data_IF_834157122850
#
_entry.id   IF_834157122850
#
_cell.length_a   1.000
_cell.length_b   1.000
_cell.length_c   1.000
_cell.angle_alpha   90.00
_cell.angle_beta   90.00
_cell.angle_gamma   90.00
#
_symmetry.space_group_name_H-M   'P 1'
#
loop_
_entity.id
_entity.type
_entity.pdbx_description
1 polymer ?
#
# COMPACT_ATOMS: atom_id res chain seq x y z
N UNK A 1 2.53 -18.55 15.96
CA UNK A 1 1.94 -16.94 15.28
C UNK A 1 1.45 -17.40 14.06
N UNK A 2 0.59 -16.31 13.64
CA UNK A 2 -0.18 -16.51 12.38
C UNK A 2 1.05 -15.69 11.76
N UNK A 3 1.74 -16.60 11.09
CA UNK A 3 2.33 -15.82 9.83
C UNK A 3 1.65 -15.28 9.02
N UNK A 4 1.81 -14.05 8.92
CA UNK A 4 0.86 -13.02 8.71
C UNK A 4 1.72 -12.40 6.97
N UNK A 5 1.55 -12.54 5.69
CA UNK A 5 1.69 -11.91 4.85
C UNK A 5 0.96 -10.79 5.29
N UNK A 6 2.20 -9.49 4.86
CA UNK A 6 1.96 -8.51 4.83
C UNK A 6 1.62 -7.63 3.14
N UNK A 7 0.73 -6.38 2.55
CA UNK A 7 0.49 -6.47 1.83
C UNK A 7 0.66 -4.54 1.80
N UNK A 8 1.26 -3.43 1.55
CA UNK A 8 1.44 -2.34 1.20
C UNK A 8 0.91 -1.49 -0.19
N UNK A 9 -0.02 -1.17 -0.23
CA UNK A 9 -0.69 -0.43 -1.10
C UNK A 9 -0.77 1.04 -1.33
N UNK A 10 -0.29 1.60 -2.38
CA UNK A 10 0.75 2.54 -2.90
C UNK A 10 2.15 2.78 -2.24
N UNK A 11 2.55 2.98 -3.50
CA UNK A 11 3.97 3.00 -2.78
C UNK A 11 5.29 3.89 -3.13
N UNK A 12 4.01 5.25 -2.50
CA UNK A 12 4.73 6.76 -2.42
C UNK A 12 5.91 6.74 -0.82
N UNK A 13 5.71 7.60 -0.78
CA UNK A 13 6.91 8.45 0.09
C UNK A 13 6.50 7.81 1.32
N UNK A 14 5.24 7.87 1.77
CA UNK A 14 4.81 7.08 3.07
C UNK A 14 4.94 5.31 2.68
N UNK A 15 4.13 4.85 1.66
CA UNK A 15 4.29 3.28 1.44
C UNK A 15 5.36 2.44 1.40
N UNK A 16 6.01 3.05 0.69
CA UNK A 16 7.46 2.56 0.36
C UNK A 16 8.45 2.06 1.93
N UNK A 17 8.52 3.19 2.59
CA UNK A 17 9.56 2.75 3.73
C UNK A 17 8.69 1.97 4.63
N UNK A 18 7.47 2.26 4.63
CA UNK A 18 6.50 0.74 5.21
C UNK A 18 7.09 -0.45 4.99
N UNK A 19 7.38 -0.73 3.09
CA UNK A 19 6.90 -1.77 2.78
C UNK A 19 8.70 -2.32 3.09
N UNK A 20 9.50 -1.86 2.94
CA UNK A 20 10.89 -1.71 3.38
C UNK A 20 11.25 -2.42 5.01
N UNK A 21 10.72 -1.50 5.57
CA UNK A 21 11.01 -1.49 6.97
C UNK A 21 10.16 -3.18 7.51
N UNK A 22 9.05 -3.54 7.13
CA UNK A 22 8.35 -4.73 7.48
C UNK A 22 9.08 -6.22 6.24
N UNK A 23 9.64 -5.92 5.27
CA UNK A 23 10.73 -6.70 4.07
C UNK A 23 12.03 -6.81 4.78
N UNK A 24 12.55 -5.88 5.44
CA UNK A 24 13.55 -6.58 6.26
C UNK A 24 13.53 -7.48 7.25
N UNK A 25 12.31 -7.91 7.39
CA UNK A 25 11.75 -8.97 8.59
C UNK A 25 11.30 -10.00 8.00
N UNK A 26 10.20 -10.00 6.96
CA UNK A 26 9.26 -11.00 6.47
C UNK A 26 9.18 -10.42 5.19
N UNK A 27 8.30 -11.68 4.25
CA UNK A 27 7.85 -11.01 2.72
C UNK A 27 6.78 -10.27 2.79
N UNK A 28 6.71 -9.29 1.88
CA UNK A 28 5.65 -8.03 1.85
C UNK A 28 5.71 -8.47 0.47
N UNK A 29 4.06 -7.76 0.15
CA UNK A 29 3.30 -7.39 -1.07
C UNK A 29 3.72 -5.97 -1.54
N UNK A 30 4.64 -5.29 -2.28
CA UNK A 30 4.29 -4.20 -2.37
C UNK A 30 3.77 -3.86 -3.91
N UNK A 31 2.36 -3.16 -3.52
CA UNK A 31 1.87 -3.32 -4.49
C UNK A 31 1.45 -1.43 -5.00
N UNK A 32 1.23 -0.60 -6.12
CA UNK A 32 1.31 0.27 -6.89
C UNK A 32 0.51 0.20 -7.76
N UNK A 33 -0.48 1.08 -8.37
CA UNK A 33 -1.44 0.74 -9.21
C UNK A 33 -0.29 1.50 -10.94
N UNK A 34 0.61 2.15 -10.54
CA UNK A 34 1.40 2.26 -11.51
C UNK A 34 2.38 1.56 -12.00
N UNK A 35 2.26 1.01 -13.28
CA UNK A 35 3.29 -0.04 -13.87
C UNK A 35 4.88 0.46 -14.08
N UNK A 36 5.01 2.11 -14.16
CA UNK A 36 6.16 2.35 -14.49
C UNK A 36 7.35 2.48 -12.40
N UNK A 37 6.35 2.81 -11.57
CA UNK A 37 6.69 2.45 -10.28
C UNK A 37 7.03 1.47 -9.80
N UNK A 38 6.25 0.46 -10.08
CA UNK A 38 6.97 -0.75 -10.38
C UNK A 38 8.17 -1.37 -10.71
N UNK A 39 8.47 -1.07 -11.92
CA UNK A 39 9.42 -1.25 -12.74
C UNK A 39 10.79 -0.48 -12.26
N UNK A 40 10.47 0.71 -11.31
CA UNK A 40 11.81 1.52 -11.17
C UNK A 40 12.01 0.96 -9.49
N UNK A 41 11.29 -0.01 -8.92
CA UNK A 41 11.38 -0.20 -7.78
C UNK A 41 12.29 -1.47 -7.68
N UNK A 42 11.60 -2.71 -8.67
CA UNK A 42 12.28 -3.68 -9.25
C UNK A 42 13.90 -3.55 -9.85
N UNK A 43 14.05 -1.93 -10.10
CA UNK A 43 15.92 -2.10 -10.58
C UNK A 43 16.30 -1.56 -9.64
N UNK A 44 15.74 -1.54 -7.91
CA UNK A 44 16.08 -0.73 -7.19
C UNK A 44 16.44 0.82 -6.91
N UNK A 45 15.87 1.60 -7.82
CA UNK A 45 14.98 2.78 -7.92
C UNK A 45 14.16 3.53 -6.82
N UNK A 46 14.66 4.18 -6.29
CA UNK A 46 13.33 4.93 -5.34
C UNK A 46 13.32 6.60 -5.98
N UNK A 47 12.17 6.58 -6.85
CA UNK A 47 12.17 8.59 -7.14
C UNK A 47 11.78 9.05 -6.07
N UNK A 48 11.44 8.79 -4.74
CA UNK A 48 10.53 9.48 -3.46
C UNK A 48 11.92 10.10 -3.07
N UNK A 49 13.57 9.20 -3.26
CA UNK A 49 14.15 9.07 -2.47
C UNK A 49 14.33 8.95 -0.56
N UNK A 50 13.77 8.30 -0.64
CA UNK A 50 12.72 7.96 1.02
C UNK A 50 13.77 6.91 1.53
N UNK A 51 13.99 5.96 0.35
CA UNK A 51 14.99 4.52 0.90
C UNK A 51 15.80 4.82 -0.36
N UNK A 52 17.39 4.01 -0.12
CA UNK A 52 18.20 3.69 -0.90
C UNK A 52 18.49 2.51 -1.64
N UNK A 53 18.53 2.15 -2.90
CA UNK A 53 18.81 0.98 -3.65
C UNK A 53 19.15 -0.35 -2.95
N UNK A 54 20.36 0.03 -1.87
CA UNK A 54 20.97 -0.63 -1.23
C UNK A 54 19.94 -1.33 -0.10
N UNK A 55 18.82 -0.54 0.48
CA UNK A 55 17.99 -1.15 1.44
C UNK A 55 16.71 -1.87 0.82
N UNK A 56 16.57 -1.47 -0.67
CA UNK A 56 15.69 -2.32 -1.60
C UNK A 56 16.21 -3.19 -1.73
N UNK A 57 17.39 -3.46 -1.83
CA UNK A 57 18.20 -5.27 -2.00
C UNK A 57 18.34 -5.84 -1.19
N UNK A 58 18.06 -5.19 -0.48
CA UNK A 58 17.91 -6.50 1.47
C UNK A 58 16.86 -6.61 2.23
N UNK A 59 16.00 -6.31 0.92
CA UNK A 59 14.27 -6.91 1.99
C UNK A 59 13.87 -7.65 0.69
N UNK A 60 12.76 -8.43 1.48
CA UNK A 60 12.16 -9.28 0.92
C UNK A 60 10.43 -8.70 0.29
N UNK A 61 10.94 -7.95 -0.79
CA UNK A 61 9.56 -7.67 -1.16
C UNK A 61 9.23 -7.62 -2.81
N UNK A 62 7.98 -8.43 -2.78
CA UNK A 62 7.43 -8.52 -4.18
C UNK A 62 6.05 -7.47 -4.57
N UNK A 63 7.59 -6.74 -5.52
CA UNK A 63 6.93 -5.25 -6.20
C UNK A 63 5.93 -6.05 -7.30
N UNK A 64 4.77 -5.31 -7.35
CA UNK A 64 3.80 -5.28 -8.50
C UNK A 64 2.66 -4.83 -8.54
N UNK A 65 1.95 -4.91 -9.81
CA UNK A 65 0.99 -4.27 -10.03
C UNK A 65 -0.11 -4.72 -10.37
N UNK A 66 -0.35 -6.22 -10.00
CA UNK A 66 -1.16 -7.20 -10.28
C UNK A 66 -2.19 -7.58 -9.32
N UNK A 67 -3.40 -7.52 -9.04
CA UNK A 67 -4.14 -8.22 -8.05
C UNK A 67 -4.34 -9.19 -7.75
N UNK A 68 -4.08 -10.03 -8.46
CA UNK A 68 -3.63 -11.68 -7.89
C UNK A 68 -2.96 -11.86 -6.64
N UNK A 69 -1.54 -10.84 -7.17
CA UNK A 69 -0.95 -10.94 -5.93
C UNK A 69 -1.31 -10.65 -4.30
N UNK A 70 -1.90 -9.50 -4.78
CA UNK A 70 -2.81 -8.98 -3.19
C UNK A 70 -3.76 -10.09 -2.36
N UNK A 71 -4.21 -11.15 -3.47
CA UNK A 71 -4.66 -12.42 -2.75
C UNK A 71 -4.15 -12.80 -1.83
N UNK A 72 -2.58 -12.94 -2.11
CA UNK A 72 -1.61 -13.96 -1.02
C UNK A 72 -1.35 -12.86 0.15
N UNK A 73 -1.70 -11.88 0.08
CA UNK A 73 -1.34 -11.19 1.88
C UNK A 73 -2.75 -11.51 2.47
N UNK A 74 -2.54 -11.58 3.95
CA UNK A 74 -3.67 -11.08 4.96
C UNK A 74 -3.64 -10.16 5.72
N UNK A 75 -2.89 -9.25 5.55
CA UNK A 75 -3.02 -7.85 5.99
C UNK A 75 -2.62 -7.07 5.19
N UNK A 76 -3.32 -5.52 5.45
CA UNK A 76 -3.25 -4.82 3.84
C UNK A 76 -3.11 -3.01 4.74
N UNK A 77 -2.08 -2.60 3.93
CA UNK A 77 -1.87 -1.31 4.77
C UNK A 77 -1.70 -0.37 3.16
N UNK A 78 -3.10 0.52 3.85
CA UNK A 78 -3.24 1.23 2.85
C UNK A 78 -2.27 2.72 3.11
N UNK A 79 -1.49 3.20 1.66
CA UNK A 79 -0.51 4.25 2.00
C UNK A 79 -0.75 5.17 0.74
N UNK A 80 -2.26 5.73 0.58
CA UNK A 80 -2.57 6.41 -0.80
C UNK A 80 -2.51 8.00 -0.58
N UNK A 81 -2.03 8.92 -1.37
CA UNK A 81 -2.53 10.22 -1.09
C UNK A 81 -3.52 10.64 -0.94
N UNK A 82 -4.08 11.45 -0.39
CA UNK A 82 -5.31 12.23 0.41
C UNK A 82 -5.35 13.52 0.08
N UNK A 83 -5.00 14.42 -1.40
CA UNK A 83 -4.60 15.75 -1.42
C UNK A 83 -6.29 16.28 -1.40
N UNK A 84 -5.95 17.40 -0.93
CA UNK A 84 -6.74 18.17 -0.69
C UNK A 84 -7.01 19.55 -1.50
N UNK A 85 -8.13 19.65 -2.17
CA UNK A 85 -8.46 20.93 -2.66
C UNK A 85 -8.23 22.21 -2.77
N UNK A 86 -8.78 23.57 -3.51
CA UNK A 86 -8.43 24.78 -2.89
C UNK A 86 -9.64 24.80 -1.55
N UNK A 87 -10.51 24.17 -1.50
CA UNK A 87 -11.95 24.42 -0.68
C UNK A 87 -11.35 23.64 0.86
N UNK A 88 -9.94 23.17 0.71
CA UNK A 88 -9.69 22.33 1.74
C UNK A 88 -10.34 20.97 2.33
N UNK A 89 -11.03 20.55 1.04
CA UNK A 89 -11.91 19.24 1.27
C UNK A 89 -10.79 17.50 0.83
N UNK A 90 -10.38 16.85 1.06
CA UNK A 90 -9.90 16.12 1.00
C UNK A 90 -10.17 15.35 -0.08
N UNK A 91 -9.82 14.83 -1.41
CA UNK A 91 -10.47 14.09 -2.69
C UNK A 91 -9.63 12.63 -2.06
N UNK A 92 -11.09 11.98 -1.49
CA UNK A 92 -10.86 10.55 -1.21
C UNK A 92 -11.01 9.54 -2.17
N UNK A 93 -11.11 10.25 -3.33
CA UNK A 93 -11.27 9.50 -4.60
C UNK A 93 -10.04 7.77 -5.15
N UNK A 94 -8.51 8.51 -4.69
CA UNK A 94 -8.13 7.24 -4.40
C UNK A 94 -7.75 6.28 -3.39
N UNK A 95 -8.23 6.73 -1.82
CA UNK A 95 -8.81 5.61 -1.04
C UNK A 95 -10.00 4.94 -1.32
N UNK A 96 -11.03 5.23 -2.19
CA UNK A 96 -11.84 4.58 -2.41
C UNK A 96 -11.21 3.83 -3.65
N UNK A 97 -10.69 4.07 -4.34
CA UNK A 97 -9.95 3.22 -5.64
C UNK A 97 -8.98 1.90 -4.56
N UNK A 98 -8.39 2.51 -3.76
CA UNK A 98 -7.62 1.26 -2.64
C UNK A 98 -8.37 0.54 -2.34
N UNK A 99 -9.29 0.96 -1.71
CA UNK A 99 -10.65 -0.09 -1.16
C UNK A 99 -11.20 -1.07 -1.80
N UNK A 100 -11.56 -0.34 -3.24
CA UNK A 100 -11.85 -1.60 -4.38
C UNK A 100 -11.14 -2.32 -4.59
N UNK A 101 -9.63 -2.25 -4.96
CA UNK A 101 -8.54 -2.65 -5.02
C UNK A 101 -8.29 -3.87 -4.06
N UNK A 102 -8.68 -3.88 -3.14
CA UNK A 102 -7.92 -4.35 -1.80
C UNK A 102 -9.38 -5.59 -1.74
N UNK A 103 -10.69 -4.64 -1.97
CA UNK A 103 -12.22 -5.42 -1.42
C UNK A 103 -12.12 -6.46 -2.77
N UNK A 104 -11.44 -6.84 -3.61
CA UNK A 104 -11.06 -7.86 -4.48
C UNK A 104 -10.37 -8.81 -4.43
N UNK A 105 -9.25 -8.81 -3.13
CA UNK A 105 -8.57 -9.32 -2.94
C UNK A 105 -8.88 -10.05 -1.44
N UNK A 106 -10.00 -9.74 -0.95
CA UNK A 106 -10.01 -9.67 0.37
C UNK A 106 -10.47 -10.92 0.92
N UNK A 107 -9.98 -12.12 2.18
CA UNK A 107 -10.88 -13.04 2.25
C UNK A 107 -11.07 -13.41 3.98
N UNK A 108 -11.88 -13.80 4.47
CA UNK A 108 -12.27 -14.28 5.43
C UNK A 108 -11.21 -13.96 6.65
N UNK A 109 -11.33 -12.89 7.71
CA UNK A 109 -9.79 -12.73 8.72
C UNK A 109 -8.82 -12.16 8.36
N UNK A 110 -8.78 -11.52 7.04
CA UNK A 110 -8.18 -10.62 6.43
C UNK A 110 -7.92 -9.28 7.26
N UNK A 111 -7.27 -8.43 7.23
CA UNK A 111 -6.94 -7.38 8.27
C UNK A 111 -6.86 -6.19 7.18
N UNK A 112 -7.82 -4.86 7.26
CA UNK A 112 -6.99 -3.79 6.49
C UNK A 112 -6.84 -2.56 7.18
N UNK A 113 -5.30 -1.84 7.10
CA UNK A 113 -5.39 -0.19 7.67
C UNK A 113 -5.31 0.06 6.98
N UNK A 114 -6.05 1.37 7.45
CA UNK A 114 -5.26 2.59 6.78
C UNK A 114 -4.78 4.35 7.40
N UNK A 115 -3.43 4.40 6.35
CA UNK A 115 -2.45 4.87 7.19
C UNK A 115 -2.32 6.44 6.59
N UNK A 116 -3.13 6.31 5.51
CA UNK A 116 -3.63 8.15 4.69
C UNK A 116 -4.05 8.78 6.07
N UNK A 117 -3.77 10.45 6.04
CA UNK A 117 -4.46 10.92 6.70
C UNK A 117 -5.51 11.49 6.25
N UNK A 118 -6.80 11.23 7.32
CA UNK A 118 -8.01 11.47 6.83
C UNK A 118 -9.04 12.02 7.77
N UNK A 119 -9.81 12.93 7.99
CA UNK A 119 -10.95 13.11 8.72
C UNK A 119 -11.54 11.88 9.44
N UNK A 120 -12.07 11.74 11.11
CA UNK A 120 -12.83 10.71 11.79
C UNK A 120 -13.98 10.25 10.93
N UNK A 121 -14.09 8.87 11.00
CA UNK A 121 -15.07 8.45 9.92
C UNK A 121 -15.09 7.62 8.62
N UNK A 122 -13.95 8.40 8.40
CA UNK A 122 -13.48 7.77 6.49
C UNK A 122 -13.65 6.51 6.48
N UNK A 123 -12.93 5.45 7.23
CA UNK A 123 -12.80 4.18 7.38
C UNK A 123 -13.99 4.16 7.55
N UNK A 124 -15.01 3.78 8.46
CA UNK A 124 -16.58 3.43 8.74
C UNK A 124 -17.52 4.10 7.57
N UNK A 125 -17.62 5.37 7.13
CA UNK A 125 -18.38 5.76 6.20
C UNK A 125 -17.81 5.38 4.77
N UNK A 126 -16.81 5.32 4.42
CA UNK A 126 -16.43 5.61 3.05
C UNK A 126 -15.47 4.30 2.40
N UNK A 127 -14.96 3.48 3.12
CA UNK A 127 -13.81 2.50 2.87
C UNK A 127 -14.50 1.26 3.34
N UNK A 128 -15.09 0.86 4.27
CA UNK A 128 -16.35 -0.34 4.80
C UNK A 128 -17.38 -0.51 3.52
N UNK A 129 -17.70 0.48 3.16
CA UNK A 129 -19.12 -0.04 2.57
C UNK A 129 -18.13 -0.20 1.18
N UNK A 130 -17.52 -0.76 0.03
CA UNK A 130 -16.90 -0.37 -0.76
C UNK A 130 -16.71 -1.86 -1.25
#
# INVERSE_FOLDING_TARGET
MHDRIISVVGLGYVGLPVAVAFGKIARVIGFDVNPVRIAELRRGHDRTNEVTGAELSATDILFTDRLEDLALANFHIVAVPTPVDEAHQPDLSLMVKASRTIGQALKKGDIVVYESTVYPGVTEDECVPV
#
